data_IF_699634149448
#
_entry.id   IF_699634149448
#
_cell.length_a   1.000
_cell.length_b   1.000
_cell.length_c   1.000
_cell.angle_alpha   90.00
_cell.angle_beta   90.00
_cell.angle_gamma   90.00
#
_symmetry.space_group_name_H-M   'P 1'
#
loop_
_entity.id
_entity.type
_entity.pdbx_description
1 polymer ?
#
# COMPACT_ATOMS: atom_id res chain seq x y z
N UNK A 1 -33.03 33.17 -40.56
CA UNK A 1 -32.06 32.17 -40.19
C UNK A 1 -30.77 33.38 -40.82
N UNK A 2 -29.26 32.71 -40.52
CA UNK A 2 -28.34 33.79 -40.44
C UNK A 2 -27.70 34.63 -39.20
N UNK A 3 -26.57 34.48 -38.66
CA UNK A 3 -25.93 34.66 -37.34
C UNK A 3 -25.11 35.57 -37.84
N UNK A 4 -24.86 36.07 -36.70
CA UNK A 4 -23.00 36.83 -35.52
C UNK A 4 -23.72 37.99 -35.41
N UNK A 5 -22.77 38.01 -34.27
CA UNK A 5 -22.34 39.49 -33.30
C UNK A 5 -22.37 40.11 -31.88
N UNK A 6 -22.06 39.55 -31.25
CA UNK A 6 -21.40 40.61 -29.85
C UNK A 6 -22.04 41.79 -29.36
N UNK A 7 -21.97 41.75 -28.03
CA UNK A 7 -21.30 42.21 -27.26
C UNK A 7 -21.77 42.56 -25.69
N UNK A 8 -20.75 42.33 -24.88
CA UNK A 8 -21.13 42.27 -23.22
C UNK A 8 -21.19 43.78 -22.45
N UNK A 9 -21.84 44.29 -21.86
CA UNK A 9 -21.51 45.38 -20.82
C UNK A 9 -20.99 44.89 -19.46
N UNK A 10 -19.30 45.91 -19.37
CA UNK A 10 -19.09 46.01 -18.44
C UNK A 10 -19.33 47.16 -17.27
N UNK A 11 -19.05 47.15 -16.39
CA UNK A 11 -18.77 48.31 -15.40
C UNK A 11 -18.30 48.16 -14.31
N UNK A 12 -17.37 48.37 -13.32
CA UNK A 12 -17.19 49.73 -13.43
C UNK A 12 -15.48 50.20 -12.53
N UNK A 13 -15.21 51.11 -12.84
CA UNK A 13 -14.18 51.91 -12.81
C UNK A 13 -13.65 51.93 -11.15
N UNK A 14 -12.31 51.70 -10.81
CA UNK A 14 -11.77 52.43 -9.84
C UNK A 14 -10.28 52.30 -9.94
N UNK A 15 -9.63 53.61 -9.97
CA UNK A 15 -7.99 54.59 -10.35
C UNK A 15 -6.81 53.74 -9.24
N UNK A 16 -5.97 53.53 -9.75
CA UNK A 16 -4.36 53.48 -9.47
C UNK A 16 -4.44 54.03 -8.14
N UNK A 17 -3.36 52.88 -7.32
CA UNK A 17 -2.26 53.39 -6.55
C UNK A 17 -1.88 52.13 -6.15
N UNK A 18 -0.38 52.39 -6.89
CA UNK A 18 0.79 51.26 -6.46
C UNK A 18 1.90 52.32 -5.58
N UNK A 19 2.63 51.85 -4.81
CA UNK A 19 2.92 50.08 -4.02
C UNK A 19 3.06 49.81 -2.70
N UNK A 20 3.21 48.61 -2.56
CA UNK A 20 4.59 48.19 -1.41
C UNK A 20 4.11 47.45 -0.73
N UNK A 21 4.68 46.28 -0.40
CA UNK A 21 5.12 44.92 0.83
C UNK A 21 4.37 44.16 1.28
N UNK A 22 4.50 42.74 1.23
CA UNK A 22 5.12 42.11 2.09
C UNK A 22 4.11 41.02 3.18
N UNK A 23 3.61 40.17 3.38
CA UNK A 23 3.70 38.58 3.82
C UNK A 23 2.42 38.73 5.16
N UNK A 24 1.21 38.11 4.00
CA UNK A 24 0.47 37.05 5.22
C UNK A 24 0.13 36.78 6.01
N UNK A 25 -0.90 37.55 6.59
CA UNK A 25 -2.25 36.87 7.16
C UNK A 25 -3.33 36.01 6.67
N UNK A 26 -3.28 34.30 6.17
CA UNK A 26 -4.27 33.95 6.01
C UNK A 26 -5.10 33.10 7.02
N UNK A 27 -5.99 33.32 8.00
CA UNK A 27 -6.13 32.60 8.52
C UNK A 27 -7.33 31.45 7.44
N UNK A 28 -6.57 30.03 7.95
CA UNK A 28 -7.30 28.65 7.54
C UNK A 28 -7.92 28.05 8.22
N UNK A 29 -8.92 27.86 8.98
CA UNK A 29 -10.01 27.26 9.52
C UNK A 29 -9.72 26.00 8.75
N UNK A 30 -9.11 24.85 9.07
CA UNK A 30 -9.31 23.37 8.38
C UNK A 30 -9.11 22.60 9.49
N UNK A 31 -10.28 21.48 10.10
CA UNK A 31 -10.37 20.78 11.39
C UNK A 31 -10.04 19.57 10.11
N UNK A 32 -8.88 18.93 10.43
CA UNK A 32 -7.90 18.22 10.71
C UNK A 32 -8.28 17.29 11.81
N UNK A 33 -9.05 16.53 11.70
CA UNK A 33 -9.51 15.42 13.04
C UNK A 33 -8.30 15.02 13.58
N UNK A 34 -8.19 14.59 14.89
CA UNK A 34 -7.62 14.24 15.76
C UNK A 34 -7.90 12.25 15.38
N UNK A 35 -6.78 12.09 14.26
CA UNK A 35 -6.84 10.54 13.58
C UNK A 35 -5.80 10.07 14.62
N UNK A 36 -5.78 9.68 15.44
CA UNK A 36 -4.64 8.57 15.90
C UNK A 36 -3.61 8.15 14.79
N UNK A 37 -2.64 8.68 14.79
CA UNK A 37 -1.53 7.78 13.72
C UNK A 37 -1.76 6.54 13.71
N UNK A 38 -1.83 5.89 11.85
CA UNK A 38 -1.88 4.72 11.77
C UNK A 38 -0.55 4.37 11.86
N UNK A 39 0.19 3.37 12.14
CA UNK A 39 1.19 2.57 12.54
C UNK A 39 1.70 1.97 11.47
N UNK A 40 2.46 2.39 10.31
CA UNK A 40 2.82 1.52 9.41
C UNK A 40 4.11 1.07 9.86
N UNK A 41 4.85 -0.15 9.54
CA UNK A 41 5.85 -0.63 9.69
C UNK A 41 5.96 -1.93 8.58
N UNK A 42 7.15 -2.02 8.10
CA UNK A 42 7.79 -2.87 7.41
C UNK A 42 8.37 -3.82 7.74
N UNK A 43 8.43 -5.31 7.01
CA UNK A 43 9.40 -6.52 7.29
C UNK A 43 9.53 -7.00 6.23
N UNK A 44 10.74 -7.74 5.81
CA UNK A 44 11.32 -8.83 4.97
C UNK A 44 10.97 -10.20 5.20
N UNK A 45 9.67 -10.42 4.83
CA UNK A 45 8.99 -12.01 4.86
C UNK A 45 10.26 -13.17 4.32
N UNK A 46 10.51 -12.57 2.89
CA UNK A 46 11.22 -13.70 2.73
C UNK A 46 12.19 -12.98 2.03
N UNK A 47 13.52 -13.82 1.50
CA UNK A 47 14.44 -13.39 0.57
C UNK A 47 15.07 -14.62 0.23
N UNK A 48 15.22 -14.96 -1.20
CA UNK A 48 16.21 -16.16 -1.76
C UNK A 48 15.98 -16.16 -3.14
N UNK A 49 17.19 -16.96 -3.97
CA UNK A 49 16.93 -16.94 -5.20
C UNK A 49 16.03 -15.55 -6.10
N UNK A 50 16.71 -14.45 -5.95
CA UNK A 50 16.44 -13.07 -6.41
C UNK A 50 14.65 -12.61 -6.30
N UNK A 51 14.02 -13.59 -5.51
CA UNK A 51 13.07 -13.23 -4.31
C UNK A 51 12.39 -12.50 -3.72
N UNK A 52 12.22 -11.54 -3.11
CA UNK A 52 12.18 -10.93 -1.96
C UNK A 52 10.51 -10.56 -2.04
N UNK A 53 9.94 -10.91 -0.93
CA UNK A 53 9.07 -10.11 -0.52
C UNK A 53 9.14 -9.09 0.75
N UNK A 54 8.47 -8.16 0.72
CA UNK A 54 8.22 -6.99 1.55
C UNK A 54 6.74 -7.10 2.34
N UNK A 55 6.65 -6.68 3.46
CA UNK A 55 5.48 -6.59 3.85
C UNK A 55 5.56 -5.05 4.64
N UNK A 56 4.19 -4.53 3.93
CA UNK A 56 4.05 -3.12 4.75
C UNK A 56 2.69 -3.49 5.35
N UNK A 57 2.62 -3.20 6.64
CA UNK A 57 1.85 -3.83 7.95
C UNK A 57 1.29 -2.18 8.30
N UNK A 58 -0.08 -1.99 8.30
CA UNK A 58 -0.79 -0.74 8.71
C UNK A 58 -1.82 -1.32 9.67
N UNK A 59 -2.10 -0.76 10.91
CA UNK A 59 -3.13 -1.18 11.76
C UNK A 59 -4.32 -0.46 11.52
N UNK A 60 -5.83 -0.40 11.15
CA UNK A 60 -6.60 0.18 11.01
C UNK A 60 -6.63 0.68 12.59
N UNK A 61 -6.83 1.80 12.84
CA UNK A 61 -7.56 2.46 13.77
C UNK A 61 -8.81 2.27 14.17
N UNK A 62 -9.61 2.46 13.25
CA UNK A 62 -11.47 2.42 13.17
C UNK A 62 -11.73 0.70 13.57
N UNK A 63 -10.74 0.01 13.38
CA UNK A 63 -10.56 -1.55 13.81
C UNK A 63 -9.55 -2.49 14.38
N UNK A 64 -8.70 -2.02 15.64
CA UNK A 64 -7.87 -2.25 15.89
C UNK A 64 -7.46 -3.30 15.63
N UNK A 65 -8.48 -4.40 15.54
CA UNK A 65 -8.04 -6.03 15.61
C UNK A 65 -7.39 -6.27 14.41
N UNK A 66 -7.38 -5.60 13.21
CA UNK A 66 -7.63 -5.57 11.51
C UNK A 66 -5.82 -5.05 11.31
N UNK A 67 -5.20 -5.38 10.49
CA UNK A 67 -4.25 -5.36 9.99
C UNK A 67 -3.97 -5.43 8.48
N UNK A 68 -3.83 -4.63 7.71
CA UNK A 68 -3.68 -4.56 6.40
C UNK A 68 -1.97 -5.05 5.93
N UNK A 69 -1.78 -5.50 5.60
CA UNK A 69 -0.51 -6.13 4.99
C UNK A 69 -1.03 -5.85 3.44
N UNK A 70 0.34 -5.02 2.63
CA UNK A 70 0.75 -4.55 1.81
C UNK A 70 1.67 -5.56 1.37
N UNK A 71 1.66 -6.50 0.41
CA UNK A 71 2.75 -7.38 0.21
C UNK A 71 3.58 -7.25 -1.47
N UNK A 72 4.45 -7.21 -1.30
CA UNK A 72 5.46 -6.43 -2.39
C UNK A 72 6.93 -7.70 -3.05
N UNK A 73 6.29 -8.32 -3.79
CA UNK A 73 7.23 -9.20 -4.47
C UNK A 73 7.81 -8.76 -5.89
N UNK A 74 9.38 -8.42 -5.18
CA UNK A 74 10.51 -7.80 -6.14
C UNK A 74 11.19 -9.08 -6.81
N UNK A 75 11.53 -8.85 -7.61
CA UNK A 75 12.66 -9.99 -8.64
C UNK A 75 13.93 -9.31 -9.22
N UNK A 76 14.86 -9.67 -7.95
CA UNK A 76 16.18 -9.21 -8.26
C UNK A 76 16.70 -9.99 -9.05
N UNK A 77 16.46 -11.01 -9.82
CA UNK A 77 16.93 -11.72 -10.91
C UNK A 77 17.19 -11.44 -11.85
N UNK A 78 17.91 -12.13 -12.89
CA UNK A 78 17.92 -11.39 -14.35
C UNK A 78 16.82 -11.84 -15.19
N UNK A 79 16.22 -13.03 -14.63
CA UNK A 79 15.15 -14.02 -15.38
C UNK A 79 13.94 -13.70 -14.85
N UNK A 80 12.81 -13.60 -15.84
CA UNK A 80 11.04 -13.06 -15.22
C UNK A 80 10.75 -14.02 -14.53
N UNK A 81 10.27 -13.88 -12.89
CA UNK A 81 9.30 -15.33 -12.77
C UNK A 81 7.86 -15.28 -13.05
N UNK A 82 7.55 -15.84 -13.70
CA UNK A 82 5.75 -16.56 -14.00
C UNK A 82 5.25 -17.35 -13.53
N UNK A 83 3.81 -17.23 -13.72
CA UNK A 83 2.70 -18.14 -12.95
C UNK A 83 3.16 -17.91 -11.09
N UNK A 84 3.47 -16.90 -11.20
CA UNK A 84 3.39 -16.61 -9.73
C UNK A 84 2.51 -16.27 -8.73
N UNK A 85 2.72 -17.41 -7.50
CA UNK A 85 1.47 -17.18 -6.88
C UNK A 85 2.04 -17.75 -5.01
N UNK A 86 1.40 -16.40 -4.67
CA UNK A 86 1.91 -16.62 -3.44
C UNK A 86 0.63 -16.84 -2.34
N UNK A 87 0.44 -17.43 -1.31
CA UNK A 87 -0.41 -17.94 -0.55
C UNK A 87 0.64 -17.57 0.92
N UNK A 88 -0.99 -17.75 1.49
CA UNK A 88 -0.15 -17.80 3.53
C UNK A 88 -1.48 -18.54 4.18
N UNK A 89 -1.26 -18.60 5.20
CA UNK A 89 -1.94 -19.45 6.23
C UNK A 89 -1.62 -18.50 7.97
N UNK A 90 -2.54 -18.39 8.53
CA UNK A 90 -2.49 -18.35 9.99
C UNK A 90 -2.84 -18.79 10.84
N UNK A 91 -2.73 -18.95 12.51
CA UNK A 91 -3.41 -19.72 13.56
C UNK A 91 -4.66 -19.73 13.11
N UNK A 92 -5.28 -20.79 13.58
CA UNK A 92 -6.89 -20.57 13.46
C UNK A 92 -7.72 -19.70 14.50
N UNK A 93 -7.16 -18.79 15.39
CA UNK A 93 -7.62 -17.68 16.24
C UNK A 93 -7.71 -16.90 15.43
N UNK A 94 -6.84 -16.45 14.11
CA UNK A 94 -6.89 -15.58 13.24
C UNK A 94 -7.72 -15.85 12.39
N UNK A 95 -8.12 -14.24 11.60
CA UNK A 95 -9.26 -14.94 10.02
C UNK A 95 -7.85 -13.97 8.90
N UNK A 96 -7.77 -15.23 7.94
CA UNK A 96 -6.72 -13.97 6.70
C UNK A 96 -8.01 -14.16 5.53
N UNK A 97 -7.80 -13.14 4.83
CA UNK A 97 -8.83 -12.60 3.55
C UNK A 97 -7.69 -12.41 2.55
N UNK A 98 -7.34 -12.95 1.58
CA UNK A 98 -6.26 -12.47 0.52
C UNK A 98 -7.32 -11.84 -0.98
N UNK A 99 -6.61 -10.40 -1.04
CA UNK A 99 -7.45 -9.63 -2.34
C UNK A 99 -6.49 -9.96 -3.49
N UNK A 100 -6.71 -10.05 -4.76
CA UNK A 100 -6.28 -10.54 -6.12
C UNK A 100 -5.19 -9.68 -6.05
N UNK A 101 -4.10 -10.24 -6.55
CA UNK A 101 -2.33 -10.03 -6.93
C UNK A 101 -2.63 -9.14 -8.06
N UNK A 102 -2.01 -7.88 -8.03
CA UNK A 102 -1.85 -6.86 -9.20
C UNK A 102 -1.48 -7.81 -10.81
N UNK A 103 -0.95 -9.43 -10.51
CA UNK A 103 -0.70 -10.24 -11.54
C UNK A 103 0.17 -11.02 -11.52
N UNK A 104 0.79 -11.96 -12.15
CA UNK A 104 1.17 -13.30 -11.97
C UNK A 104 3.13 -13.41 -12.74
N UNK A 105 3.24 -12.31 -13.18
CA UNK A 105 4.15 -12.21 -14.01
C UNK A 105 5.13 -11.12 -13.10
N UNK A 106 6.40 -11.67 -12.96
CA UNK A 106 7.35 -10.49 -12.08
C UNK A 106 8.79 -10.21 -13.36
N UNK A 107 8.85 -9.51 -13.87
CA UNK A 107 9.82 -9.53 -14.35
C UNK A 107 11.63 -8.96 -14.16
N UNK A 108 12.51 -9.22 -14.51
CA UNK A 108 13.91 -8.70 -14.03
C UNK A 108 13.68 -7.27 -13.46
N UNK A 109 13.85 -6.82 -12.43
CA UNK A 109 13.69 -5.54 -11.18
C UNK A 109 12.27 -5.10 -11.17
N UNK A 110 11.01 -6.13 -11.51
CA UNK A 110 9.94 -5.30 -11.23
C UNK A 110 9.55 -6.41 -9.85
N UNK A 111 8.09 -5.78 -10.28
CA UNK A 111 7.36 -5.77 -8.75
C UNK A 111 5.06 -5.90 -8.98
N UNK A 112 5.55 -7.64 -8.10
CA UNK A 112 4.03 -7.34 -7.99
C UNK A 112 3.29 -7.20 -6.93
N UNK A 113 1.95 -6.97 -6.06
CA UNK A 113 1.30 -6.43 -5.54
C UNK A 113 0.22 -6.80 -4.69
N UNK A 114 -0.05 -7.53 -3.54
CA UNK A 114 -1.07 -7.78 -3.17
C UNK A 114 -1.12 -7.44 -1.58
N UNK A 115 -2.43 -7.30 -1.96
CA UNK A 115 -2.73 -7.06 -0.63
C UNK A 115 -3.85 -8.04 0.05
N UNK A 116 -3.32 -8.15 1.75
CA UNK A 116 -3.71 -9.37 2.56
C UNK A 116 -4.43 -8.25 4.10
N UNK A 117 -5.41 -8.93 4.45
CA UNK A 117 -5.89 -8.49 5.81
C UNK A 117 -6.18 -9.91 6.56
N UNK A 118 -5.01 -9.36 7.97
CA UNK A 118 -5.21 -10.40 8.96
C UNK A 118 -6.03 -9.52 10.40
N UNK A 119 -7.13 -10.61 10.64
CA UNK A 119 -7.86 -10.22 11.69
C UNK A 119 -7.71 -10.99 13.23
N UNK A 120 -7.34 -10.25 14.03
CA UNK A 120 -6.99 -11.25 15.31
C UNK A 120 -7.35 -10.61 16.15
N UNK A 121 -8.55 -11.09 17.23
CA UNK A 121 -9.78 -10.72 17.88
C UNK A 121 -9.19 -10.77 19.61
N UNK A 122 -7.93 -11.67 19.49
CA UNK A 122 -7.30 -12.18 20.74
C UNK A 122 -6.04 -11.40 21.56
N UNK A 123 -5.97 -10.48 20.06
CA UNK A 123 -3.95 -9.67 20.17
C UNK A 123 -3.20 -10.54 20.63
N UNK A 124 -2.93 -11.33 20.16
CA UNK A 124 -2.01 -12.57 20.33
C UNK A 124 -0.78 -12.09 19.66
N UNK A 125 0.42 -12.55 19.32
CA UNK A 125 1.28 -12.50 18.30
C UNK A 125 1.26 -13.54 17.12
N UNK A 126 0.79 -12.41 16.11
CA UNK A 126 1.01 -12.87 14.66
C UNK A 126 1.81 -13.93 14.42
N UNK A 127 1.83 -14.98 13.69
CA UNK A 127 2.52 -16.11 12.94
C UNK A 127 2.12 -16.53 11.43
N UNK A 128 2.75 -16.24 10.70
CA UNK A 128 2.57 -16.57 8.96
C UNK A 128 3.44 -17.93 8.45
N UNK A 129 2.23 -18.82 8.12
CA UNK A 129 3.25 -19.62 7.28
C UNK A 129 2.87 -19.01 5.30
N UNK A 130 3.47 -18.94 4.93
CA UNK A 130 3.67 -18.23 3.31
C UNK A 130 3.98 -19.50 2.67
N UNK A 131 3.77 -19.94 1.42
CA UNK A 131 3.84 -20.35 0.03
C UNK A 131 4.36 -19.42 -0.76
N UNK A 132 5.34 -20.18 -1.90
CA UNK A 132 5.54 -19.42 -2.85
C UNK A 132 5.64 -20.23 -3.96
N UNK A 133 5.31 -20.47 -5.22
CA UNK A 133 4.75 -20.99 -6.22
C UNK A 133 5.23 -20.00 -7.48
N UNK A 134 6.61 -20.16 -8.22
CA UNK A 134 6.13 -19.79 -9.68
C UNK A 134 7.42 -20.47 -10.79
N UNK A 135 8.24 -19.83 -12.50
CA UNK A 135 8.58 -20.59 -12.65
C UNK A 135 9.37 -19.51 -13.20
N UNK A 136 10.97 -20.12 -13.15
CA UNK A 136 12.27 -19.43 -13.59
C UNK A 136 12.95 -20.00 -15.01
N UNK A 137 13.28 -19.46 -15.70
CA UNK A 137 13.84 -20.27 -16.79
C UNK A 137 13.32 -21.67 -16.94
N UNK A 138 12.06 -21.67 -17.19
CA UNK A 138 11.64 -23.03 -17.74
C UNK A 138 11.16 -24.15 -16.10
N UNK A 139 11.82 -23.33 -15.03
CA UNK A 139 12.15 -24.39 -14.13
C UNK A 139 11.07 -24.24 -12.73
N UNK A 140 10.19 -24.85 -12.58
CA UNK A 140 9.15 -25.10 -11.60
C UNK A 140 9.93 -24.69 -10.10
N UNK A 141 9.89 -23.28 -9.41
CA UNK A 141 9.87 -23.17 -8.10
C UNK A 141 8.96 -22.84 -7.56
N UNK A 142 8.99 -23.98 -5.79
CA UNK A 142 8.26 -23.85 -4.78
C UNK A 142 8.75 -23.85 -3.56
N UNK A 143 8.62 -22.80 -2.45
CA UNK A 143 9.44 -22.96 -1.34
C UNK A 143 7.98 -22.61 -0.38
N UNK A 144 8.32 -22.67 0.99
CA UNK A 144 7.72 -22.35 1.64
C UNK A 144 8.09 -21.70 3.36
N UNK A 145 8.09 -20.86 4.21
CA UNK A 145 8.51 -20.26 5.16
C UNK A 145 7.72 -20.10 6.16
N UNK A 146 8.00 -19.65 7.10
CA UNK A 146 7.32 -19.77 8.80
C UNK A 146 7.54 -17.92 9.16
N UNK A 147 7.68 -16.88 8.82
CA UNK A 147 7.41 -15.39 9.57
C UNK A 147 6.81 -15.46 10.93
N UNK A 148 7.66 -14.89 11.42
CA UNK A 148 7.63 -15.01 12.75
C UNK A 148 8.14 -13.43 13.57
N UNK A 149 8.42 -12.97 12.44
CA UNK A 149 9.40 -11.56 13.15
C UNK A 149 8.34 -10.23 13.16
N UNK A 150 7.24 -10.21 13.24
CA UNK A 150 6.28 -9.55 13.15
C UNK A 150 6.54 -8.31 13.80
N UNK A 151 6.68 -6.73 13.79
CA UNK A 151 6.45 -6.10 14.83
C UNK A 151 5.38 -5.88 15.42
N UNK A 152 5.88 -5.69 17.12
CA UNK A 152 4.54 -5.53 18.20
C UNK A 152 3.35 -4.45 17.68
N UNK A 153 3.61 -3.74 16.94
CA UNK A 153 2.92 -2.05 16.42
C UNK A 153 1.73 -3.73 15.56
N UNK A 154 2.22 -4.33 14.77
CA UNK A 154 1.38 -4.79 14.13
C UNK A 154 -0.01 -5.52 14.70
N UNK A 155 0.37 -6.07 15.80
CA UNK A 155 -0.84 -7.01 16.62
C UNK A 155 -1.24 -6.64 17.84
N UNK A 156 -0.44 -6.55 18.41
CA UNK A 156 -0.56 -5.73 20.03
C UNK A 156 -2.08 -4.45 19.86
#
# INVERSE_FOLDING_TARGET
GLDIGTTIPSTNSNSNGLPNNNNNNILLDSTLLDTAPSTVTELVAYEKNGLRLMFTLERLVETPSTTVIQVAANNYSQSPFTEFLFQAAVPKTFQLQMQPPSGTVISPGGQITQTIKVINPNRTMLKMRIRINYICDGTPVQDQADVSNFPPESWQ
#
